data_IF_237972051613
#
_entry.id   IF_237972051613
#
_cell.length_a   1.000
_cell.length_b   1.000
_cell.length_c   1.000
_cell.angle_alpha   90.00
_cell.angle_beta   90.00
_cell.angle_gamma   90.00
#
_symmetry.space_group_name_H-M   'P 1'
#
loop_
_entity.id
_entity.type
_entity.pdbx_description
1 polymer ?
#
# COMPACT_ATOMS: atom_id res chain seq x y z
N UNK A 1 -4.91 -22.02 -14.35
CA UNK A 1 -5.66 -21.80 -13.04
C UNK A 1 -5.85 -20.43 -12.65
N UNK A 2 -7.11 -20.26 -12.85
CA UNK A 2 -7.60 -18.71 -11.97
C UNK A 2 -7.10 -18.06 -10.89
N UNK A 3 -6.99 -19.04 -9.98
CA UNK A 3 -6.06 -18.43 -8.82
C UNK A 3 -4.36 -18.51 -8.67
N UNK A 4 -4.13 -18.95 -9.51
CA UNK A 4 -2.72 -18.68 -9.60
C UNK A 4 -2.77 -17.65 -10.81
N UNK A 5 -3.34 -17.51 -11.98
CA UNK A 5 -3.13 -16.42 -12.73
C UNK A 5 -3.86 -15.10 -12.07
N UNK A 6 -4.64 -14.62 -11.18
CA UNK A 6 -5.15 -13.97 -10.41
C UNK A 6 -3.71 -13.25 -9.30
N UNK A 7 -3.17 -13.88 -8.71
CA UNK A 7 -2.13 -14.25 -7.75
C UNK A 7 -0.90 -13.33 -8.90
N UNK A 8 -0.40 -13.84 -9.84
CA UNK A 8 0.67 -13.21 -10.88
C UNK A 8 0.34 -11.75 -11.26
N UNK A 9 -0.98 -11.55 -11.64
CA UNK A 9 -1.49 -10.27 -12.16
C UNK A 9 -1.28 -9.63 -10.58
N UNK A 10 -1.86 -9.88 -9.65
CA UNK A 10 -2.04 -8.55 -8.44
C UNK A 10 -0.40 -8.54 -8.32
N UNK A 11 0.78 -9.68 -7.86
CA UNK A 11 2.18 -9.62 -7.94
C UNK A 11 2.62 -8.80 -8.70
N UNK A 12 2.49 -8.59 -10.17
CA UNK A 12 3.34 -7.92 -10.87
C UNK A 12 2.92 -6.30 -10.92
N UNK A 13 1.58 -6.45 -10.84
CA UNK A 13 0.67 -4.60 -10.47
C UNK A 13 1.53 -4.47 -9.04
N UNK A 14 1.33 -4.90 -7.84
CA UNK A 14 2.15 -4.31 -6.97
C UNK A 14 3.58 -4.10 -6.59
N UNK A 15 4.16 -5.06 -7.26
CA UNK A 15 5.88 -4.60 -7.75
C UNK A 15 6.05 -3.73 -8.58
N UNK A 16 5.36 -4.25 -9.62
CA UNK A 16 5.76 -2.84 -10.87
C UNK A 16 5.25 -1.59 -10.30
N UNK A 17 4.23 -0.93 -9.57
CA UNK A 17 3.20 0.33 -9.20
C UNK A 17 4.70 0.55 -7.68
N UNK A 18 4.47 -0.09 -7.14
CA UNK A 18 5.16 -0.02 -5.84
C UNK A 18 6.96 0.10 -5.52
N UNK A 19 7.25 -0.82 -6.03
CA UNK A 19 8.83 -1.03 -6.15
C UNK A 19 9.65 -0.28 -7.70
N UNK A 20 8.77 -0.02 -8.39
CA UNK A 20 9.75 0.47 -9.43
C UNK A 20 8.84 1.98 -9.88
N UNK A 21 7.67 2.15 -8.93
CA UNK A 21 7.35 3.93 -9.36
C UNK A 21 6.48 3.72 -11.16
N UNK A 22 6.01 2.03 -11.80
CA UNK A 22 5.30 2.31 -12.92
C UNK A 22 3.90 2.43 -12.81
N UNK A 23 3.58 3.20 -13.11
CA UNK A 23 2.09 3.91 -12.85
C UNK A 23 1.10 3.29 -13.84
N UNK A 24 2.01 3.30 -14.96
CA UNK A 24 1.45 2.22 -16.25
C UNK A 24 0.61 1.25 -16.22
N UNK A 25 1.28 0.54 -15.14
CA UNK A 25 0.81 -0.93 -14.58
C UNK A 25 -0.91 -0.97 -14.26
N UNK A 26 -0.80 0.33 -13.42
CA UNK A 26 -2.56 0.94 -13.03
C UNK A 26 -3.48 0.93 -14.39
N UNK A 27 -2.88 1.20 -15.09
CA UNK A 27 -3.70 1.56 -16.59
C UNK A 27 -4.42 -0.10 -17.01
N UNK A 28 -3.00 -1.03 -17.05
CA UNK A 28 -3.11 -2.01 -18.21
C UNK A 28 -3.93 -3.15 -16.67
N UNK A 29 -4.25 -3.27 -15.49
CA UNK A 29 -4.41 -4.02 -14.44
C UNK A 29 -5.57 -3.99 -13.72
N UNK A 30 -5.92 -2.45 -13.63
CA UNK A 30 -6.77 -2.21 -12.88
C UNK A 30 -7.88 -1.83 -13.99
N UNK A 31 -9.30 -2.00 -13.40
CA UNK A 31 -9.90 -1.82 -13.77
C UNK A 31 -10.81 -0.11 -14.27
N UNK A 32 -11.30 0.50 -15.09
CA UNK A 32 -11.64 2.05 -15.19
C UNK A 32 -12.71 2.10 -13.89
N UNK A 33 -13.32 1.51 -13.58
CA UNK A 33 -13.92 2.13 -12.59
C UNK A 33 -13.60 1.15 -11.46
N UNK A 34 -12.69 0.84 -10.95
CA UNK A 34 -11.97 0.37 -9.57
C UNK A 34 -12.15 1.08 -8.08
N UNK A 35 -12.91 0.50 -7.31
CA UNK A 35 -12.94 1.12 -6.10
C UNK A 35 -12.01 0.41 -5.11
N UNK A 36 -11.36 1.34 -4.42
CA UNK A 36 -10.58 1.32 -3.03
C UNK A 36 -11.35 1.59 -1.98
N UNK A 37 -11.20 0.80 -0.84
CA UNK A 37 -11.42 0.90 0.45
C UNK A 37 -10.80 1.04 1.33
N UNK A 38 -10.55 2.11 2.01
CA UNK A 38 -9.49 2.96 3.02
C UNK A 38 -10.11 2.46 4.05
N UNK A 39 -9.41 2.65 5.43
CA UNK A 39 -9.94 3.34 6.42
C UNK A 39 -11.21 4.61 6.95
N UNK A 40 -10.35 5.53 5.61
CA UNK A 40 -11.31 7.03 5.60
C UNK A 40 -12.25 7.04 4.69
N UNK A 41 -12.47 6.32 4.10
CA UNK A 41 -13.63 6.00 2.92
C UNK A 41 -13.10 5.43 1.42
N UNK A 42 -14.26 4.98 0.64
CA UNK A 42 -13.78 4.67 -0.57
C UNK A 42 -13.34 5.57 -1.52
N UNK A 43 -12.69 5.03 -2.33
CA UNK A 43 -12.09 6.17 -3.24
C UNK A 43 -12.23 5.53 -5.09
N UNK A 44 -13.03 6.11 -5.53
CA UNK A 44 -13.28 5.87 -6.97
C UNK A 44 -12.02 6.17 -8.06
N UNK A 45 -11.89 5.29 -8.96
CA UNK A 45 -11.43 5.20 -10.52
C UNK A 45 -10.01 5.23 -10.00
N UNK A 46 -9.11 5.05 -11.06
CA UNK A 46 -7.63 4.54 -11.51
C UNK A 46 -6.58 5.53 -10.85
N UNK A 47 -7.35 6.84 -11.11
CA UNK A 47 -6.43 8.25 -10.42
C UNK A 47 -5.96 8.17 -9.18
N UNK A 48 -6.93 7.67 -8.22
CA UNK A 48 -6.42 7.70 -7.04
C UNK A 48 -5.86 6.64 -6.31
N UNK A 49 -5.53 5.29 -7.45
CA UNK A 49 -4.01 4.58 -6.94
C UNK A 49 -3.10 5.20 -7.99
N UNK A 50 -3.09 6.03 -8.69
CA UNK A 50 -1.48 6.82 -9.57
C UNK A 50 -1.20 7.35 -8.33
N UNK A 51 -2.36 8.31 -7.57
CA UNK A 51 -1.97 9.72 -6.94
C UNK A 51 -1.46 8.85 -5.49
N UNK A 52 -1.38 7.92 -5.08
CA UNK A 52 -1.35 6.77 -3.41
C UNK A 52 -0.09 6.48 -3.82
N UNK A 53 0.29 5.93 -5.37
CA UNK A 53 1.86 5.39 -5.09
C UNK A 53 2.61 6.62 -5.30
N UNK A 54 2.49 7.44 -6.24
CA UNK A 54 3.13 8.63 -6.31
C UNK A 54 3.39 10.01 -5.08
N UNK A 55 2.23 9.56 -4.30
CA UNK A 55 3.00 10.07 -3.00
C UNK A 55 3.80 9.29 -1.85
N UNK A 56 3.33 8.11 -1.83
CA UNK A 56 4.69 7.46 -0.99
C UNK A 56 5.72 7.08 -1.96
N UNK A 57 5.73 6.99 -2.68
CA UNK A 57 7.17 7.06 -3.46
C UNK A 57 8.14 8.32 -3.56
N UNK A 58 7.41 9.63 -3.65
CA UNK A 58 8.12 10.76 -3.63
C UNK A 58 8.35 11.07 -1.97
N UNK A 59 7.26 10.44 -1.25
CA UNK A 59 7.52 10.59 0.39
C UNK A 59 9.01 9.67 0.93
N UNK A 60 9.25 8.15 0.08
CA UNK A 60 9.96 7.67 0.35
C UNK A 60 10.21 6.57 -1.33
N UNK A 61 11.82 7.57 -1.67
CA UNK A 61 12.32 7.22 -2.75
C UNK A 61 12.95 6.00 -2.95
N UNK A 62 13.23 5.73 -1.41
CA UNK A 62 13.97 4.11 -1.36
C UNK A 62 13.14 3.21 -1.29
N UNK A 63 11.48 3.21 -1.18
CA UNK A 63 10.84 2.55 -1.15
C UNK A 63 11.13 0.85 -1.69
N UNK A 64 10.49 0.24 -0.10
CA UNK A 64 10.79 -1.35 -1.21
C UNK A 64 9.71 -2.14 -0.70
N UNK A 65 9.14 -2.95 -1.31
CA UNK A 65 8.10 -3.33 -0.43
C UNK A 65 8.10 -5.09 -0.74
N UNK A 66 8.10 -5.86 0.12
CA UNK A 66 8.34 -7.50 0.09
C UNK A 66 6.75 -8.06 0.59
N UNK A 67 7.15 -9.40 -0.48
CA UNK A 67 5.17 -9.87 -0.57
C UNK A 67 5.24 -11.18 0.51
N UNK A 68 4.95 -10.66 1.81
CA UNK A 68 5.61 -12.04 2.83
C UNK A 68 4.47 -13.26 2.24
N UNK A 69 3.26 -13.03 2.30
CA UNK A 69 2.36 -14.24 1.71
C UNK A 69 1.17 -13.93 0.80
N UNK A 70 0.91 -14.32 -0.11
CA UNK A 70 -0.21 -14.22 -0.86
C UNK A 70 -1.03 -15.74 -1.35
N UNK A 71 -1.94 -15.65 -0.81
CA UNK A 71 -3.78 -16.29 -0.50
C UNK A 71 -4.49 -16.12 -1.78
N UNK A 72 -5.19 -16.66 -2.35
CA UNK A 72 -5.85 -16.45 -3.53
C UNK A 72 -7.25 -17.73 -3.18
N UNK A 73 -8.28 -17.46 -3.42
CA UNK A 73 -8.93 -17.89 -3.38
C UNK A 73 -10.46 -17.18 -4.08
N UNK A 74 -10.73 -18.01 -5.75
CA UNK A 74 -11.95 -17.61 -6.42
C UNK A 74 -11.49 -16.60 -6.95
N UNK A 75 -12.37 -15.13 -6.94
CA UNK A 75 -11.65 -13.90 -7.10
C UNK A 75 -10.94 -12.91 -6.76
N UNK A 76 -10.31 -13.59 -5.03
CA UNK A 76 -9.91 -12.88 -4.52
C UNK A 76 -8.55 -13.23 -4.16
N UNK A 77 -7.58 -12.15 -4.03
CA UNK A 77 -6.33 -11.92 -3.47
C UNK A 77 -5.69 -11.51 -2.34
N UNK A 78 -5.25 -12.23 -1.61
CA UNK A 78 -4.53 -11.16 -0.41
C UNK A 78 -3.16 -11.17 -0.02
N UNK A 79 -2.60 -10.08 0.08
CA UNK A 79 -1.27 -9.56 0.01
C UNK A 79 -0.94 -9.42 1.31
N UNK A 80 -0.15 -10.38 2.19
CA UNK A 80 0.66 -9.37 3.35
C UNK A 80 1.96 -9.62 3.01
N UNK A 81 2.26 -7.73 3.31
CA UNK A 81 3.59 -7.65 2.59
C UNK A 81 4.28 -6.38 3.67
N UNK A 82 5.51 -6.10 3.71
CA UNK A 82 6.11 -5.46 4.69
C UNK A 82 6.83 -4.34 3.37
N UNK A 83 6.93 -3.36 4.38
CA UNK A 83 7.89 -1.90 3.04
C UNK A 83 8.26 -1.10 4.14
N UNK A 84 9.56 -0.67 3.64
CA UNK A 84 10.33 0.02 4.16
C UNK A 84 11.27 1.27 3.67
N UNK A 85 11.89 2.24 4.07
CA UNK A 85 11.68 3.87 3.03
C UNK A 85 12.47 4.61 4.46
N UNK A 86 13.07 5.49 3.87
CA UNK A 86 13.61 6.78 4.04
C UNK A 86 12.32 8.01 4.28
N UNK A 87 12.06 8.71 4.97
CA UNK A 87 10.95 9.81 4.80
C UNK A 87 11.84 11.21 4.47
N UNK A 88 12.36 10.76 2.50
CA UNK A 88 13.04 12.36 2.48
C UNK A 88 11.93 13.16 1.94
N UNK A 89 10.92 12.93 1.80
CA UNK A 89 9.70 13.85 1.22
C UNK A 89 9.00 14.07 1.80
N UNK A 90 7.95 14.93 1.20
CA UNK A 90 6.24 15.40 2.30
C UNK A 90 5.42 14.33 1.60
N UNK A 91 4.95 13.47 3.17
CA UNK A 91 3.78 12.88 2.81
C UNK A 91 2.65 13.33 4.05
N UNK A 92 1.57 14.01 3.02
CA UNK A 92 0.49 14.18 3.37
C UNK A 92 0.31 15.41 4.67
N UNK A 93 1.35 16.50 4.35
CA UNK A 93 1.46 17.77 4.64
C UNK A 93 2.46 17.19 6.07
N UNK A 94 3.39 16.09 5.90
CA UNK A 94 4.28 15.87 6.95
C UNK A 94 5.52 16.17 6.16
N UNK A 95 6.70 17.45 6.71
CA UNK A 95 7.89 17.60 6.21
C UNK A 95 8.76 16.28 6.44
N UNK A 96 9.73 16.41 5.25
CA UNK A 96 11.03 15.32 5.60
C UNK A 96 11.33 15.48 6.74
N UNK A 97 11.32 14.16 7.19
CA UNK A 97 12.18 13.93 8.82
C UNK A 97 13.43 13.31 8.60
N UNK A 98 13.64 12.41 7.47
CA UNK A 98 15.23 11.76 7.50
C UNK A 98 14.98 10.47 8.49
N UNK A 99 13.77 9.58 8.83
CA UNK A 99 14.00 8.82 9.45
C UNK A 99 13.60 7.78 8.67
N UNK A 100 14.07 6.56 8.92
CA UNK A 100 13.56 5.12 8.49
C UNK A 100 12.49 4.70 9.07
N UNK A 101 11.85 3.67 8.17
CA UNK A 101 10.44 3.11 8.79
C UNK A 101 10.24 2.19 7.99
N UNK A 102 10.28 1.30 8.73
CA UNK A 102 9.45 -0.70 8.94
C UNK A 102 7.70 -0.40 8.66
N UNK A 103 6.99 -0.26 7.93
CA UNK A 103 5.42 -1.14 8.06
C UNK A 103 4.82 -2.33 7.33
N UNK A 104 3.95 -2.92 8.24
CA UNK A 104 3.69 -4.21 7.37
C UNK A 104 1.81 -3.72 7.37
N UNK A 105 1.41 -4.77 5.95
CA UNK A 105 0.03 -4.26 5.82
C UNK A 105 -0.38 -5.52 5.22
N UNK A 106 -1.77 -5.57 4.57
CA UNK A 106 -2.85 -6.16 3.74
C UNK A 106 -3.53 -5.67 2.95
N UNK A 107 -3.22 -6.22 1.65
CA UNK A 107 -4.26 -5.66 0.74
C UNK A 107 -5.30 -6.35 0.47
N UNK A 108 -5.86 -6.64 -0.03
CA UNK A 108 -7.28 -7.47 -0.69
C UNK A 108 -7.91 -6.99 -2.27
N UNK A 109 -7.13 -7.90 -2.78
CA UNK A 109 -7.86 -7.37 -4.61
C UNK A 109 -8.95 -8.01 -4.90
N UNK A 110 -10.00 -7.76 -5.38
CA UNK A 110 -10.67 -8.79 -6.32
C UNK A 110 -10.40 -8.45 -7.94
N UNK A 111 -10.32 -9.55 -8.62
CA UNK A 111 -10.45 -9.50 -9.99
C UNK A 111 -12.04 -9.89 -10.89
N UNK A 112 -12.58 -9.18 -12.16
CA UNK A 112 -13.28 -9.60 -12.77
C UNK A 112 -12.44 -9.47 -14.11
N UNK A 113 -12.58 -10.11 -14.74
CA UNK A 113 -12.28 -10.75 -16.30
C UNK A 113 -10.74 -9.61 -16.30
N UNK A 114 -9.96 -10.62 -15.52
CA UNK A 114 -8.42 -10.62 -15.53
C UNK A 114 -7.92 -9.05 -14.93
N UNK A 115 -8.97 -8.11 -14.15
CA UNK A 115 -8.60 -6.82 -13.78
C UNK A 115 -9.05 -6.61 -12.32
N UNK A 116 -8.49 -5.75 -11.61
CA UNK A 116 -8.12 -5.70 -10.39
C UNK A 116 -9.46 -4.74 -10.60
N UNK A 117 -11.20 -5.20 -9.71
CA UNK A 117 -12.12 -4.01 -10.04
C UNK A 117 -12.07 -3.77 -8.36
N UNK A 118 -11.64 -4.37 -7.24
CA UNK A 118 -12.09 -3.44 -5.97
C UNK A 118 -11.02 -4.13 -5.36
N UNK A 119 -10.75 -2.94 -4.24
CA UNK A 119 -9.41 -3.27 -3.04
C UNK A 119 -9.48 -2.61 -1.89
N UNK A 120 -8.77 -3.60 -1.09
CA UNK A 120 -8.89 -2.94 0.48
C UNK A 120 -7.97 -2.85 1.05
N UNK A 121 -7.22 -1.67 1.53
CA UNK A 121 -6.11 -1.32 1.68
C UNK A 121 -5.54 -1.60 3.36
N UNK A 122 -4.87 -1.90 4.20
CA UNK A 122 -5.18 -1.59 5.55
C UNK A 122 -3.55 -2.10 5.76
N UNK A 123 -2.89 -0.79 6.66
CA UNK A 123 -1.59 -0.93 7.04
C UNK A 123 -1.35 -0.21 8.59
N UNK A 124 -0.59 -0.68 9.22
CA UNK A 124 0.13 0.05 10.65
C UNK A 124 0.71 1.35 10.60
N UNK A 125 -0.58 2.73 10.12
CA UNK A 125 -0.33 3.85 10.29
C UNK A 125 0.43 4.39 11.60
N UNK A 126 -0.24 4.12 12.54
CA UNK A 126 -0.24 4.56 13.77
C UNK A 126 1.97 4.18 13.75
N UNK A 127 2.25 3.06 13.69
CA UNK A 127 3.45 2.59 13.57
C UNK A 127 4.64 3.30 12.53
N UNK A 128 3.78 3.53 11.76
CA UNK A 128 4.46 4.24 10.57
C UNK A 128 4.74 5.89 11.11
N UNK A 129 3.81 6.44 11.67
CA UNK A 129 3.79 8.26 12.43
C UNK A 129 4.50 7.56 13.20
N UNK A 130 4.36 7.03 14.57
CA UNK A 130 5.58 6.62 15.33
C UNK A 130 7.07 6.76 15.11
N UNK A 131 7.10 5.75 13.85
CA UNK A 131 8.43 5.81 13.52
C UNK A 131 9.72 7.22 13.11
N UNK A 132 8.24 7.85 12.71
CA UNK A 132 8.84 9.14 11.66
C UNK A 132 8.91 9.98 13.24
N UNK A 133 8.25 10.15 14.25
CA UNK A 133 8.43 10.98 15.53
C UNK A 133 7.55 12.11 15.42
N UNK A 134 6.77 11.51 14.44
CA UNK A 134 5.39 12.88 14.36
C UNK A 134 4.35 12.78 15.18
N UNK A 135 4.55 11.49 16.35
CA UNK A 135 3.57 11.64 17.43
C UNK A 135 4.42 10.51 18.51
N UNK A 136 3.53 10.73 19.43
CA UNK A 136 3.93 9.73 20.36
C UNK A 136 2.60 9.02 21.37
N UNK A 137 3.02 7.58 21.54
CA UNK A 137 2.15 7.45 22.88
C UNK A 137 2.10 7.95 24.06
N UNK A 138 0.84 8.17 24.94
CA UNK A 138 0.93 8.69 26.07
C UNK A 138 1.23 7.59 26.47
N UNK A 139 2.43 8.03 27.60
CA UNK A 139 2.88 6.53 28.62
C UNK A 139 1.41 6.30 29.84
N UNK A 140 1.20 5.19 29.94
CA UNK A 140 0.63 4.87 31.05
C UNK A 140 0.87 5.46 32.59
N UNK A 141 -0.27 5.80 33.28
CA UNK A 141 0.20 5.89 34.61
C UNK A 141 0.92 5.21 35.41
N UNK A 142 1.88 5.76 35.98
CA UNK A 142 3.27 4.47 36.61
C UNK A 142 4.13 4.33 36.41
N UNK A 143 3.69 4.32 34.55
CA UNK A 143 5.15 3.38 33.76
C UNK A 143 5.72 4.65 32.90
N UNK A 144 6.96 4.49 33.35
CA UNK A 144 8.06 5.65 32.52
C UNK A 144 8.06 4.79 31.32
N UNK A 145 8.40 5.78 30.06
CA UNK A 145 8.53 5.28 28.94
C UNK A 145 9.87 5.52 28.31
#
# INVERSE_FOLDING_TARGET
MANSQNTATVRDFLDAAWNRGDTSVIDRTAAEHHVEHEPDGDQLGRDHLKETVLAYRTAFPDLQMSFEDQIADGDRVVTRWTASGTHLGELNGIGATGRAANVSGVFIHRLADGQISESWSMFDQMGLLLQLGVIEFPAPDGISS
#
